data_IF_865540798932
#
_entry.id   IF_865540798932
#
_cell.length_a   1.000
_cell.length_b   1.000
_cell.length_c   1.000
_cell.angle_alpha   90.00
_cell.angle_beta   90.00
_cell.angle_gamma   90.00
#
_symmetry.space_group_name_H-M   'P 1'
#
loop_
_entity.id
_entity.type
_entity.pdbx_description
1 polymer ?
#
# COMPACT_ATOMS: atom_id res chain seq x y z
N UNK A 1 -8.67 -8.95 10.43
CA UNK A 1 -9.92 -9.38 9.66
C UNK A 1 -10.99 -9.20 11.33
N UNK A 2 -12.45 -9.01 10.56
CA UNK A 2 -12.97 -9.27 11.84
C UNK A 2 -13.13 -10.68 13.08
N UNK A 3 -12.50 -11.75 12.58
CA UNK A 3 -11.89 -12.69 13.61
C UNK A 3 -10.41 -12.41 13.87
N UNK A 4 -9.75 -11.58 13.93
CA UNK A 4 -8.54 -10.58 14.52
C UNK A 4 -7.28 -11.65 14.50
N UNK A 5 -7.84 -12.29 13.14
CA UNK A 5 -6.75 -12.99 11.91
C UNK A 5 -5.77 -11.99 11.28
N UNK A 6 -4.70 -12.09 10.97
CA UNK A 6 -3.89 -10.61 10.31
C UNK A 6 -3.54 -11.81 8.73
N UNK A 7 -3.93 -11.30 7.66
CA UNK A 7 -3.45 -11.89 6.15
C UNK A 7 -2.34 -11.31 5.92
N UNK A 8 -1.19 -11.88 5.32
CA UNK A 8 -0.03 -11.21 4.80
C UNK A 8 -0.93 -10.63 3.29
N UNK A 9 -0.35 -9.36 2.92
CA UNK A 9 -0.73 -8.78 1.34
C UNK A 9 0.67 -8.68 0.77
N UNK A 10 0.39 -8.94 -0.88
CA UNK A 10 1.59 -8.61 -1.69
C UNK A 10 1.25 -7.52 -2.36
N UNK A 11 2.03 -6.41 -1.88
CA UNK A 11 1.24 -4.79 -2.67
C UNK A 11 2.84 -4.31 -3.54
N UNK A 12 2.20 -4.17 -4.62
CA UNK A 12 3.23 -3.84 -5.98
C UNK A 12 2.22 -2.24 -6.26
N UNK A 13 3.67 -1.24 -6.44
CA UNK A 13 3.52 -0.21 -6.74
C UNK A 13 4.24 0.42 -7.67
N UNK A 14 4.62 1.32 -8.29
CA UNK A 14 5.21 2.20 -9.16
C UNK A 14 6.52 2.65 -8.22
N UNK A 15 8.09 2.30 -9.46
CA UNK A 15 9.06 1.98 -8.95
C UNK A 15 10.00 2.88 -7.63
N UNK A 16 10.88 2.83 -7.08
CA UNK A 16 11.22 3.39 -5.81
C UNK A 16 11.61 4.93 -6.59
N UNK A 17 12.22 5.20 -7.93
CA UNK A 17 12.44 6.72 -8.26
C UNK A 17 11.38 7.62 -8.97
N UNK A 18 10.44 6.42 -9.30
CA UNK A 18 8.77 7.07 -9.66
C UNK A 18 8.18 7.72 -8.87
N UNK A 19 8.10 6.74 -7.38
CA UNK A 19 7.95 8.00 -5.85
C UNK A 19 8.37 8.68 -5.40
N UNK A 20 9.88 8.55 -5.46
CA UNK A 20 10.76 9.85 -5.08
C UNK A 20 10.62 10.81 -5.56
N UNK A 21 10.26 11.05 -7.32
CA UNK A 21 9.95 12.37 -7.97
C UNK A 21 8.52 12.69 -7.50
N UNK A 22 7.39 11.74 -6.55
CA UNK A 22 6.22 11.96 -5.88
C UNK A 22 6.43 12.81 -4.44
N UNK A 23 8.09 12.69 -4.38
CA UNK A 23 7.76 13.34 -2.67
C UNK A 23 8.34 12.72 -2.09
N UNK A 24 8.00 11.35 -1.86
CA UNK A 24 8.32 9.91 -1.11
C UNK A 24 9.78 9.57 -0.71
N UNK A 25 9.71 10.14 0.14
CA UNK A 25 11.53 9.80 1.72
C UNK A 25 11.30 8.06 2.00
N UNK A 26 12.34 7.51 2.29
CA UNK A 26 12.44 6.47 3.11
C UNK A 26 11.15 6.68 4.26
N UNK A 27 11.28 7.38 4.99
CA UNK A 27 9.95 8.06 6.41
C UNK A 27 9.10 7.96 6.05
N UNK A 28 8.68 7.81 4.60
CA UNK A 28 7.07 8.02 4.45
C UNK A 28 6.12 6.98 4.78
N UNK A 29 6.53 5.86 5.01
CA UNK A 29 5.55 4.74 6.03
C UNK A 29 7.25 4.42 6.59
N UNK A 30 6.92 4.20 7.83
CA UNK A 30 7.44 3.40 9.17
C UNK A 30 6.34 2.00 9.63
N UNK A 31 6.87 1.08 9.58
CA UNK A 31 6.22 -0.31 10.19
C UNK A 31 5.75 0.36 11.57
N UNK A 32 4.20 -0.20 11.55
CA UNK A 32 3.53 0.57 12.46
C UNK A 32 2.42 1.66 11.85
N UNK A 33 2.57 2.01 10.94
CA UNK A 33 1.56 2.87 10.25
C UNK A 33 0.64 2.04 9.48
N UNK A 34 -0.78 2.68 9.95
CA UNK A 34 -1.92 2.47 8.85
C UNK A 34 -2.02 2.98 7.81
N UNK A 35 -2.24 1.84 6.96
CA UNK A 35 -2.08 2.94 5.40
C UNK A 35 -3.52 2.03 4.65
N UNK A 36 -3.91 3.12 3.94
CA UNK A 36 -5.19 2.27 3.19
C UNK A 36 -4.23 2.32 1.48
N UNK A 37 -4.96 1.10 0.66
CA UNK A 37 -3.91 0.99 -0.71
C UNK A 37 -5.66 0.35 -1.55
N UNK A 38 -5.29 1.19 -2.77
CA UNK A 38 -6.36 0.60 -3.50
C UNK A 38 -5.41 0.51 -5.01
N UNK A 39 -6.27 -0.80 -5.89
CA UNK A 39 -5.53 -1.27 -7.02
C UNK A 39 -6.02 -2.54 -7.58
N UNK A 40 -5.48 -3.18 -8.64
CA UNK A 40 -5.67 -4.56 -9.47
C UNK A 40 -5.72 -5.68 -8.31
N UNK A 41 -6.60 -5.98 -7.70
CA UNK A 41 -6.70 -6.98 -7.10
C UNK A 41 -6.07 -8.25 -8.00
N UNK A 42 -4.87 -9.26 -7.48
CA UNK A 42 -4.67 -10.68 -7.83
C UNK A 42 -5.83 -11.47 -8.13
N UNK A 43 -5.55 -12.00 -9.16
CA UNK A 43 -6.31 -12.68 -10.06
C UNK A 43 -6.29 -14.36 -9.75
N UNK A 44 -4.90 -14.56 -9.05
CA UNK A 44 -4.44 -16.07 -8.82
C UNK A 44 -5.52 -16.91 -7.42
N UNK A 45 -6.09 -18.01 -7.44
CA UNK A 45 -7.08 -18.31 -6.29
C UNK A 45 -5.82 -18.38 -4.81
N UNK A 46 -6.40 -17.83 -3.71
CA UNK A 46 -5.80 -18.13 -2.49
C UNK A 46 -4.16 -17.03 -2.44
N UNK A 47 -4.79 -15.95 -3.46
CA UNK A 47 -3.56 -15.22 -2.96
C UNK A 47 -4.46 -13.61 -2.65
N UNK A 48 -3.06 -12.73 -1.79
CA UNK A 48 -3.98 -11.58 -1.38
C UNK A 48 -3.01 -10.44 -1.76
N UNK A 49 -2.97 -10.29 -2.98
CA UNK A 49 -2.15 -9.60 -3.86
C UNK A 49 -2.98 -8.47 -4.64
N UNK A 50 -2.19 -7.24 -4.65
CA UNK A 50 -2.63 -5.96 -5.31
C UNK A 50 -1.72 -5.66 -5.90
N UNK A 51 -1.77 -5.42 -7.58
CA UNK A 51 -1.00 -4.35 -8.36
C UNK A 51 -1.12 -3.00 -8.72
N UNK A 52 -0.50 -2.06 -9.48
CA UNK A 52 -0.79 -0.88 -9.56
C UNK A 52 -1.52 0.18 -8.21
N UNK A 53 -0.99 -0.26 -6.80
CA UNK A 53 -1.85 0.15 -6.11
C UNK A 53 -1.25 1.75 -5.82
N UNK A 54 -2.07 2.59 -5.30
CA UNK A 54 -2.37 3.86 -4.76
C UNK A 54 -2.26 3.70 -3.38
N UNK A 55 -1.50 4.32 -2.26
CA UNK A 55 -1.48 4.19 -1.20
C UNK A 55 -1.85 5.59 -0.70
N UNK A 56 -2.43 5.42 0.70
CA UNK A 56 -3.31 6.71 1.12
C UNK A 56 -3.15 6.85 2.76
N UNK A 57 -3.25 7.88 3.68
CA UNK A 57 -3.90 7.54 4.78
C UNK A 57 -5.33 6.84 5.35
N UNK A 58 -5.43 6.41 6.51
CA UNK A 58 -6.98 5.94 6.62
C UNK A 58 -7.92 7.08 6.30
N UNK A 59 -7.88 8.18 6.56
CA UNK A 59 -8.59 9.24 6.55
C UNK A 59 -8.60 9.64 4.67
N UNK A 60 -7.87 8.93 4.28
CA UNK A 60 -7.95 8.99 2.56
C UNK A 60 -6.96 10.40 1.96
N UNK A 61 -6.34 10.90 2.98
CA UNK A 61 -5.62 12.15 2.69
C UNK A 61 -4.06 11.17 2.04
N UNK A 62 -3.38 12.05 0.99
CA UNK A 62 -1.95 11.44 0.11
C UNK A 62 -1.33 11.45 1.58
N UNK A 63 -0.43 10.22 1.17
CA UNK A 63 0.69 10.54 1.85
C UNK A 63 1.90 11.17 1.95
N UNK A 64 2.12 11.96 0.45
CA UNK A 64 3.36 12.91 -0.03
C UNK A 64 2.61 13.54 1.12
N UNK A 65 3.63 14.68 1.09
CA UNK A 65 4.00 15.79 1.94
C UNK A 65 2.83 16.94 1.39
#
# INVERSE_FOLDING_TARGET
NADGTTTAWEVEMGTAVMMSRRGWTPDTIQAGDEVKFVGQPSRAPGTFGVCCAELSRPDGSPLRP
#
